data_IF_725702016652
#
_entry.id   IF_725702016652
#
_cell.length_a   1.000
_cell.length_b   1.000
_cell.length_c   1.000
_cell.angle_alpha   90.00
_cell.angle_beta   90.00
_cell.angle_gamma   90.00
#
_symmetry.space_group_name_H-M   'P 1'
#
loop_
_entity.id
_entity.type
_entity.pdbx_description
1 polymer ?
#
# COMPACT_ATOMS: atom_id res chain seq x y z
N UNK A 1 -14.10 28.77 8.93
CA UNK A 1 -13.23 29.87 7.81
C UNK A 1 -13.53 31.09 8.34
N UNK A 2 -12.83 31.42 8.73
CA UNK A 2 -13.27 33.20 9.03
C UNK A 2 -11.11 33.92 9.05
N UNK A 3 -11.42 34.71 8.41
CA UNK A 3 -9.90 36.04 8.30
C UNK A 3 -9.77 36.68 9.53
N UNK A 4 -8.16 36.84 9.79
CA UNK A 4 -7.99 38.49 10.01
C UNK A 4 -6.44 37.70 10.41
N UNK A 5 -5.71 38.89 10.05
CA UNK A 5 -4.67 39.56 10.19
C UNK A 5 -3.92 41.04 9.40
N UNK A 6 -4.65 41.78 9.75
CA UNK A 6 -4.01 43.31 9.62
C UNK A 6 -2.36 43.42 9.66
N UNK A 7 -2.15 43.13 8.35
CA UNK A 7 -0.04 43.39 8.49
C UNK A 7 -0.04 44.42 8.33
N UNK A 8 1.02 45.01 8.45
CA UNK A 8 1.89 46.50 8.86
C UNK A 8 1.61 47.19 7.38
N UNK A 9 1.75 46.22 6.36
CA UNK A 9 1.30 46.93 5.22
C UNK A 9 0.14 46.89 4.40
N UNK A 10 -1.30 46.88 4.95
CA UNK A 10 -2.63 47.58 4.40
C UNK A 10 -2.78 46.48 3.91
N UNK A 11 -2.65 45.23 3.44
CA UNK A 11 -3.49 43.93 2.82
C UNK A 11 -4.48 43.69 3.95
N UNK A 12 -5.76 43.11 3.25
CA UNK A 12 -6.69 42.30 3.87
C UNK A 12 -6.77 41.04 3.18
N UNK A 13 -6.37 39.96 3.21
CA UNK A 13 -6.51 38.22 2.69
C UNK A 13 -7.81 37.95 3.53
N UNK A 14 -8.79 37.28 1.89
CA UNK A 14 -9.78 36.85 2.40
C UNK A 14 -10.01 35.30 1.76
N UNK A 15 -9.55 34.67 2.79
CA UNK A 15 -9.24 32.68 2.37
C UNK A 15 -11.03 32.27 1.58
N UNK A 16 -10.83 31.66 0.69
CA UNK A 16 -11.96 30.98 -0.08
C UNK A 16 -11.38 29.63 0.16
N UNK A 17 -10.87 28.91 0.25
CA UNK A 17 -10.00 27.71 0.35
C UNK A 17 -8.79 27.31 1.03
N UNK A 18 -8.31 25.72 1.25
CA UNK A 18 -7.20 25.66 1.40
C UNK A 18 -6.29 24.78 -0.03
N UNK A 19 -5.65 25.28 -0.75
CA UNK A 19 -5.43 24.37 -1.75
C UNK A 19 -4.06 23.60 -1.69
N UNK A 20 -3.94 22.05 -2.19
CA UNK A 20 -2.74 21.76 -2.19
C UNK A 20 -2.82 20.80 -3.45
N UNK A 21 -1.51 20.58 -4.04
CA UNK A 21 -1.12 19.52 -3.97
C UNK A 21 -1.74 17.81 -4.45
N UNK A 22 -2.42 17.65 -5.42
CA UNK A 22 -2.50 15.70 -5.26
C UNK A 22 -2.25 15.25 -6.55
N UNK A 23 -2.19 14.16 -6.38
CA UNK A 23 -1.29 13.58 -8.04
C UNK A 23 -2.44 12.65 -8.37
N UNK A 24 -3.43 12.44 -9.57
CA UNK A 24 -3.91 11.29 -10.25
C UNK A 24 -2.93 10.31 -11.27
N UNK A 25 -3.36 9.22 -11.28
CA UNK A 25 -2.49 8.08 -11.85
C UNK A 25 -3.67 6.97 -12.39
N UNK A 26 -3.50 6.59 -13.30
CA UNK A 26 -3.76 5.27 -13.66
C UNK A 26 -3.26 3.64 -13.94
N UNK A 27 -1.73 4.01 -13.88
CA UNK A 27 -0.66 3.44 -13.25
C UNK A 27 -1.37 2.44 -11.94
N UNK A 28 -0.56 1.27 -12.38
CA UNK A 28 -0.96 0.04 -11.67
C UNK A 28 0.09 -0.93 -11.65
N UNK A 29 0.88 -1.62 -10.41
CA UNK A 29 1.83 -2.36 -10.25
C UNK A 29 1.27 -3.42 -10.35
N UNK A 30 1.50 -4.74 -10.65
CA UNK A 30 0.36 -5.94 -10.35
C UNK A 30 1.73 -6.69 -9.16
N UNK A 31 1.20 -6.85 -8.24
CA UNK A 31 1.74 -6.92 -6.76
C UNK A 31 1.85 -8.99 -7.00
N UNK A 32 2.45 -9.23 -6.97
CA UNK A 32 2.69 -10.74 -6.91
C UNK A 32 3.04 -10.71 -5.41
N UNK A 33 2.30 -10.94 -4.31
CA UNK A 33 2.99 -11.36 -2.70
C UNK A 33 2.64 -12.87 -3.10
N UNK A 34 3.52 -13.74 -2.42
CA UNK A 34 3.41 -15.25 -1.82
C UNK A 34 2.12 -15.25 -0.87
N UNK A 35 2.18 -14.12 -0.25
CA UNK A 35 0.93 -13.98 0.64
C UNK A 35 -0.60 -14.44 -0.04
N UNK A 36 -0.76 -14.49 -1.32
CA UNK A 36 -2.20 -15.17 -1.89
C UNK A 36 -1.96 -16.85 -1.79
N UNK A 37 -0.73 -17.38 -1.24
CA UNK A 37 -1.12 -18.33 -1.12
C UNK A 37 -1.19 -19.27 0.36
N UNK A 38 -1.62 -17.76 1.21
CA UNK A 38 -1.46 -18.44 2.59
C UNK A 38 -2.67 -17.36 2.53
N UNK A 39 -3.28 -16.45 2.08
CA UNK A 39 -4.87 -15.61 1.90
C UNK A 39 -6.23 -16.74 1.87
N UNK A 40 -6.15 -17.76 0.95
CA UNK A 40 -7.10 -18.46 1.25
C UNK A 40 -8.15 -18.51 2.47
N UNK A 41 -7.15 -18.63 3.39
CA UNK A 41 -8.20 -18.67 5.11
C UNK A 41 -6.89 -17.95 5.88
N UNK A 42 -7.82 -17.65 6.69
CA UNK A 42 -7.66 -16.59 7.70
C UNK A 42 -6.63 -17.47 8.75
N UNK A 43 -5.98 -16.47 9.32
CA UNK A 43 -5.02 -16.86 10.27
C UNK A 43 -5.33 -17.85 11.24
N UNK A 44 -6.78 -17.72 11.91
CA UNK A 44 -7.34 -18.79 12.30
C UNK A 44 -7.54 -20.02 12.69
N UNK A 45 -8.29 -19.98 10.87
CA UNK A 45 -8.24 -21.50 10.37
C UNK A 45 -6.88 -22.28 10.05
N UNK A 46 -6.03 -21.18 9.82
CA UNK A 46 -4.54 -21.98 9.88
C UNK A 46 -4.38 -22.72 11.73
N UNK A 47 -4.34 -22.02 12.31
CA UNK A 47 -3.84 -22.64 13.33
C UNK A 47 -4.88 -23.68 13.92
N UNK A 48 -6.44 -23.11 13.90
CA UNK A 48 -6.97 -24.52 14.36
C UNK A 48 -6.59 -26.05 13.28
N UNK A 49 -5.94 -25.90 11.90
CA UNK A 49 -6.07 -27.14 11.34
C UNK A 49 -4.77 -27.15 11.71
N UNK A 50 -3.76 -26.53 12.59
CA UNK A 50 -2.63 -27.49 12.83
C UNK A 50 -2.55 -27.75 14.00
N UNK A 51 -3.93 -27.20 14.96
CA UNK A 51 -4.24 -28.27 15.92
C UNK A 51 -5.03 -29.30 15.81
N UNK A 52 -6.31 -29.22 15.15
CA UNK A 52 -6.62 -30.95 14.31
C UNK A 52 -5.82 -31.57 13.94
N UNK A 53 -5.12 -31.54 13.53
CA UNK A 53 -3.86 -32.24 12.92
C UNK A 53 -3.31 -32.56 13.91
N UNK A 54 -2.36 -31.98 14.96
CA UNK A 54 -1.64 -32.31 15.85
C UNK A 54 -2.77 -33.70 16.69
N UNK A 55 -3.80 -32.70 17.06
CA UNK A 55 -4.68 -33.86 18.31
C UNK A 55 -5.28 -35.44 17.32
N UNK A 56 -4.94 -35.49 16.12
CA UNK A 56 -5.43 -36.18 15.42
C UNK A 56 -4.01 -37.49 15.41
N UNK A 57 -2.75 -36.48 15.07
CA UNK A 57 -1.54 -37.34 14.91
C UNK A 57 -1.47 -37.79 16.69
N UNK A 58 -1.59 -36.75 17.48
CA UNK A 58 -1.50 -37.38 18.66
C UNK A 58 -2.70 -38.52 19.46
N UNK A 59 -3.79 -38.94 18.95
CA UNK A 59 -4.68 -39.61 19.20
C UNK A 59 -4.25 -41.28 18.34
N UNK A 60 -4.15 -40.64 17.46
CA UNK A 60 -3.62 -42.16 16.53
C UNK A 60 -1.78 -42.65 17.52
N UNK A 61 -1.40 -42.18 17.60
CA UNK A 61 0.06 -42.87 18.49
C UNK A 61 -0.13 -43.40 19.22
N UNK A 62 -1.11 -42.65 19.86
CA UNK A 62 -1.77 -43.31 21.65
C UNK A 62 -2.20 -44.52 21.60
N UNK A 63 -3.09 -44.61 20.09
CA UNK A 63 -4.07 -45.24 19.80
C UNK A 63 -2.89 -47.15 19.56
N UNK A 64 -2.20 -46.67 18.37
CA UNK A 64 -1.48 -47.38 18.37
C UNK A 64 -0.46 -48.38 19.26
N UNK A 65 0.24 -47.50 20.33
CA UNK A 65 1.13 -47.44 20.99
C UNK A 65 0.26 -48.47 22.18
N UNK A 66 -1.42 -48.20 22.65
CA UNK A 66 -1.96 -49.19 23.06
C UNK A 66 -2.35 -50.67 22.44
N UNK A 67 -2.91 -50.69 21.46
CA UNK A 67 -3.68 -51.53 20.64
C UNK A 67 -2.38 -52.54 20.43
N UNK A 68 -1.40 -52.08 19.73
CA UNK A 68 0.37 -52.66 19.11
C UNK A 68 1.38 -52.47 20.24
N UNK A 69 1.51 -53.07 21.25
CA UNK A 69 2.38 -53.23 22.33
C UNK A 69 2.91 -54.09 21.99
N UNK A 70 2.96 -55.59 21.66
CA UNK A 70 3.44 -56.95 21.18
C UNK A 70 4.01 -56.86 19.42
N UNK A 71 3.84 -55.93 18.76
CA UNK A 71 3.61 -56.47 17.66
C UNK A 71 4.66 -55.13 16.81
N UNK A 72 5.71 -55.26 16.24
CA UNK A 72 6.96 -54.66 15.79
C UNK A 72 6.72 -54.21 14.61
N UNK A 73 5.37 -53.61 14.24
CA UNK A 73 5.27 -53.09 13.05
C UNK A 73 5.27 -51.56 12.82
N UNK A 74 6.15 -51.42 12.35
CA UNK A 74 6.59 -49.58 12.03
C UNK A 74 4.96 -49.00 11.51
N UNK A 75 4.72 -47.63 12.23
CA UNK A 75 3.58 -47.25 12.05
C UNK A 75 4.51 -45.57 11.80
N UNK A 76 4.14 -44.76 11.08
CA UNK A 76 3.98 -43.55 10.51
C UNK A 76 2.84 -42.32 10.87
N UNK A 77 2.38 -42.41 12.39
CA UNK A 77 0.49 -41.49 12.35
C UNK A 77 0.70 -40.07 11.38
N UNK A 78 1.62 -39.17 11.87
CA UNK A 78 1.85 -38.18 10.82
C UNK A 78 2.05 -38.18 9.70
N UNK A 79 2.85 -39.07 9.21
CA UNK A 79 2.80 -38.87 7.38
C UNK A 79 1.80 -39.49 7.36
N UNK A 80 0.46 -40.14 7.81
CA UNK A 80 -0.47 -40.81 7.23
C UNK A 80 -1.43 -39.93 7.33
N UNK A 81 -2.00 -39.09 8.49
CA UNK A 81 -2.22 -37.86 8.50
C UNK A 81 -2.69 -36.68 7.55
N UNK A 82 -0.98 -36.22 6.85
CA UNK A 82 -1.01 -35.79 6.21
C UNK A 82 -0.70 -36.01 4.74
N UNK A 83 -0.49 -37.10 4.66
CA UNK A 83 -0.93 -37.75 3.04
C UNK A 83 -2.85 -37.50 2.86
N UNK A 84 -3.29 -38.26 3.99
CA UNK A 84 -4.68 -38.14 3.90
C UNK A 84 -5.14 -36.51 3.60
N UNK A 85 -4.58 -35.94 4.28
CA UNK A 85 -5.15 -34.18 4.11
C UNK A 85 -4.40 -33.49 2.39
N UNK A 86 -3.57 -33.97 2.09
CA UNK A 86 -3.71 -33.96 0.38
C UNK A 86 -3.78 -34.53 -0.47
N UNK A 87 -5.35 -35.47 0.06
CA UNK A 87 -5.89 -36.73 -0.63
C UNK A 87 -4.81 -37.78 -1.11
N UNK A 88 -4.36 -37.80 -0.54
CA UNK A 88 -2.59 -39.37 -0.72
C UNK A 88 -3.71 -40.77 0.11
N UNK A 89 -3.35 -41.82 -0.24
CA UNK A 89 -3.44 -42.95 0.07
C UNK A 89 -2.21 -43.40 1.09
N UNK A 90 -2.43 -43.05 2.33
CA UNK A 90 -1.24 -43.81 3.26
C UNK A 90 -1.44 -44.88 3.53
N UNK A 91 -0.55 -46.14 4.11
CA UNK A 91 -0.29 -47.07 4.62
C UNK A 91 -1.28 -47.47 5.91
N UNK A 92 -2.32 -48.02 6.54
CA UNK A 92 -3.01 -48.34 7.68
C UNK A 92 -2.79 -49.29 8.43
N UNK A 93 -2.33 -49.98 9.21
CA UNK A 93 -2.68 -51.80 9.72
C UNK A 93 -3.53 -51.99 10.36
N UNK A 94 -3.84 -53.11 9.39
CA UNK A 94 -5.38 -53.76 9.67
C UNK A 94 -5.70 -54.05 10.86
N UNK A 95 -5.18 -53.74 11.93
CA UNK A 95 -5.91 -53.72 13.06
C UNK A 95 -6.48 -52.57 13.55
N UNK A 96 -5.73 -51.76 13.21
CA UNK A 96 -5.91 -50.57 13.54
C UNK A 96 -7.53 -49.44 12.60
N UNK A 97 -7.52 -50.44 11.49
CA UNK A 97 -8.61 -50.27 10.53
C UNK A 97 -9.44 -51.51 10.90
N UNK A 98 -9.50 -52.03 11.63
CA UNK A 98 -10.60 -52.99 12.42
C UNK A 98 -11.60 -52.04 13.64
N UNK A 99 -10.80 -51.38 14.38
CA UNK A 99 -11.56 -50.59 15.10
C UNK A 99 -12.55 -49.38 15.22
N UNK A 100 -13.79 -49.45 15.49
CA UNK A 100 -14.65 -48.67 15.16
C UNK A 100 -14.45 -47.49 15.28
N UNK A 101 -13.52 -47.31 16.42
CA UNK A 101 -13.41 -45.63 17.04
C UNK A 101 -12.49 -45.33 15.90
N UNK A 102 -11.31 -45.73 15.53
CA UNK A 102 -9.92 -45.47 14.49
C UNK A 102 -11.15 -44.99 13.23
N UNK A 103 -11.98 -46.05 12.73
CA UNK A 103 -12.59 -45.89 11.57
C UNK A 103 -13.64 -44.51 11.77
N UNK A 104 -14.46 -44.15 12.88
CA UNK A 104 -14.79 -42.90 12.82
C UNK A 104 -14.25 -41.60 12.64
N UNK A 105 -13.12 -41.60 13.25
CA UNK A 105 -12.21 -40.46 13.65
C UNK A 105 -11.92 -40.74 12.23
N UNK A 106 -11.15 -41.39 11.05
CA UNK A 106 -10.37 -41.39 10.20
C UNK A 106 -11.40 -40.71 9.32
N UNK A 107 -13.07 -41.48 9.07
CA UNK A 107 -13.80 -41.07 8.63
C UNK A 107 -13.75 -39.89 8.41
N UNK A 108 -14.26 -39.50 9.91
CA UNK A 108 -14.69 -37.54 10.08
C UNK A 108 -13.63 -36.48 9.17
N UNK A 109 -12.15 -36.98 9.18
CA UNK A 109 -10.98 -36.90 9.61
C UNK A 109 -10.96 -36.72 7.78
N UNK A 110 -10.91 -37.30 7.10
CA UNK A 110 -11.05 -37.53 5.49
C UNK A 110 -12.18 -36.75 4.94
N UNK A 111 -13.33 -36.32 5.56
CA UNK A 111 -14.57 -35.71 4.87
C UNK A 111 -14.39 -34.52 5.11
N UNK A 112 -13.48 -34.10 6.69
CA UNK A 112 -12.78 -32.52 6.43
C UNK A 112 -11.84 -32.37 5.73
N UNK A 113 -11.07 -33.16 5.67
CA UNK A 113 -9.41 -32.59 4.43
C UNK A 113 -10.10 -32.51 2.65
N UNK A 114 -11.05 -33.35 2.91
CA UNK A 114 -11.42 -32.77 1.61
C UNK A 114 -12.41 -31.90 0.80
N UNK A 115 -13.41 -31.20 2.53
CA UNK A 115 -13.80 -30.21 2.34
C UNK A 115 -13.05 -29.11 2.35
N UNK A 116 -11.62 -29.10 3.29
CA UNK A 116 -11.32 -28.14 3.35
C UNK A 116 -9.83 -27.42 1.70
N UNK A 117 -9.46 -29.25 1.40
CA UNK A 117 -8.83 -28.65 0.04
C UNK A 117 -9.05 -28.54 -0.99
N UNK A 118 -10.54 -28.85 -1.06
CA UNK A 118 -11.42 -28.49 -1.84
C UNK A 118 -11.88 -27.03 -1.71
N UNK A 119 -12.30 -26.53 -0.19
CA UNK A 119 -12.37 -25.07 -0.13
C UNK A 119 -11.22 -24.11 -0.36
N UNK A 120 -9.94 -24.21 -0.31
CA UNK A 120 -9.00 -23.78 -0.19
C UNK A 120 -8.68 -23.68 -1.68
N UNK A 121 -8.47 -24.67 -2.54
CA UNK A 121 -8.55 -24.83 -4.26
C UNK A 121 -9.30 -23.69 -4.50
N UNK A 122 -10.59 -24.10 -4.21
CA UNK A 122 -11.76 -23.24 -4.84
C UNK A 122 -11.84 -21.75 -4.37
N UNK A 123 -11.59 -21.15 -3.76
CA UNK A 123 -10.78 -20.16 -2.95
C UNK A 123 -9.52 -19.25 -3.95
N UNK A 124 -8.52 -20.46 -4.06
CA UNK A 124 -6.72 -19.95 -4.61
C UNK A 124 -7.42 -19.62 -6.02
N UNK A 125 -8.25 -20.64 -6.48
CA UNK A 125 -8.94 -20.95 -8.12
C UNK A 125 -9.47 -19.33 -8.26
N UNK A 126 -10.26 -19.34 -7.35
CA UNK A 126 -11.50 -17.98 -7.90
C UNK A 126 -10.54 -16.44 -7.70
N UNK A 127 -9.58 -16.47 -6.60
CA UNK A 127 -8.43 -15.36 -6.31
C UNK A 127 -7.45 -14.93 -7.31
N UNK A 128 -7.16 -16.20 -8.45
CA UNK A 128 -6.09 -16.04 -9.20
C UNK A 128 -6.97 -15.64 -10.72
N UNK A 129 -8.37 -16.16 -10.69
CA UNK A 129 -9.49 -15.73 -11.88
C UNK A 129 -9.75 -14.24 -11.59
N UNK A 130 -9.97 -13.78 -10.09
CA UNK A 130 -10.26 -12.50 -9.89
C UNK A 130 -8.93 -11.07 -10.61
N UNK A 131 -9.60 -10.22 -11.11
CA UNK A 131 -8.49 -9.14 -11.60
C UNK A 131 -7.84 -9.19 -10.18
N UNK A 132 -6.73 -9.40 -10.34
CA UNK A 132 -5.32 -9.04 -9.10
C UNK A 132 -5.26 -7.73 -8.41
N UNK A 133 -5.74 -7.19 -7.42
CA UNK A 133 -5.03 -6.42 -6.31
C UNK A 133 -4.04 -5.78 -7.24
N UNK A 134 -4.82 -4.70 -8.25
CA UNK A 134 -3.45 -3.70 -8.32
C UNK A 134 -3.19 -2.78 -7.55
N UNK A 135 -1.91 -2.87 -7.19
CA UNK A 135 -1.55 -1.76 -6.35
C UNK A 135 -1.16 -0.22 -6.89
N UNK A 136 -2.18 1.17 -6.83
CA UNK A 136 -1.92 2.16 -7.35
C UNK A 136 -1.29 2.72 -6.23
N UNK A 137 0.03 3.84 -6.34
CA UNK A 137 0.61 4.50 -5.48
C UNK A 137 -0.86 5.81 -4.61
N UNK A 138 -0.61 5.64 -3.81
CA UNK A 138 -2.10 7.00 -2.33
C UNK A 138 -1.11 7.75 -2.13
N UNK A 139 0.24 7.89 -2.14
CA UNK A 139 0.52 8.62 -1.11
C UNK A 139 2.15 9.16 -2.17
N UNK A 140 2.63 9.93 -1.79
CA UNK A 140 3.31 10.75 -2.53
C UNK A 140 4.77 10.20 -2.23
N UNK A 141 4.83 9.63 -0.99
CA UNK A 141 6.09 9.03 -0.58
C UNK A 141 6.46 7.90 -1.86
N UNK A 142 5.22 6.99 -2.12
CA UNK A 142 5.14 5.87 -3.32
C UNK A 142 5.63 6.51 -4.55
N UNK A 143 5.81 7.34 -4.73
CA UNK A 143 6.51 8.30 -5.89
C UNK A 143 7.78 8.31 -5.92
N UNK A 144 8.56 8.09 -4.91
CA UNK A 144 9.63 8.61 -4.53
C UNK A 144 10.69 7.68 -5.49
N UNK A 145 11.77 8.20 -6.12
CA UNK A 145 12.59 7.05 -7.04
C UNK A 145 14.05 6.43 -6.08
N UNK A 146 14.13 7.26 -5.09
CA UNK A 146 15.30 7.36 -4.07
C UNK A 146 15.21 8.07 -2.76
N UNK A 147 15.13 7.14 -1.88
CA UNK A 147 15.29 8.22 -0.50
C UNK A 147 16.68 9.01 -0.15
N UNK A 148 17.19 9.92 -1.36
CA UNK A 148 18.17 10.76 -1.20
C UNK A 148 18.02 11.72 -0.16
N UNK A 149 17.27 12.06 -0.27
CA UNK A 149 16.70 13.13 0.82
C UNK A 149 16.63 13.31 2.17
N UNK A 150 15.55 11.96 2.37
CA UNK A 150 15.46 11.37 3.53
C UNK A 150 16.87 11.10 4.48
N UNK A 151 18.00 10.36 4.14
CA UNK A 151 19.69 10.48 3.97
C UNK A 151 20.39 11.74 4.50
N UNK A 152 19.99 12.77 4.03
CA UNK A 152 20.97 14.06 3.77
C UNK A 152 19.79 14.62 5.44
N UNK A 153 18.39 14.33 5.74
CA UNK A 153 18.02 15.24 6.52
C UNK A 153 17.76 14.19 7.85
N UNK A 154 18.14 12.90 7.91
CA UNK A 154 18.98 12.57 9.11
C UNK A 154 20.39 12.08 9.40
N UNK A 155 21.17 12.87 8.49
CA UNK A 155 22.18 13.45 8.64
C UNK A 155 22.30 14.70 9.49
N UNK A 156 21.19 15.66 8.73
CA UNK A 156 21.17 17.39 9.40
C UNK A 156 21.40 17.23 10.96
N UNK A 157 20.37 16.15 11.69
CA UNK A 157 20.56 15.74 13.22
C UNK A 157 21.39 15.56 13.96
N UNK A 158 22.41 15.46 13.12
CA UNK A 158 23.77 14.23 13.66
C UNK A 158 24.65 16.06 14.43
N UNK A 159 24.96 15.12 15.44
CA UNK A 159 25.74 16.34 16.08
C UNK A 159 27.49 16.16 14.83
N UNK A 160 27.79 17.63 14.95
CA UNK A 160 28.64 18.29 13.56
C UNK A 160 30.23 17.90 13.50
N UNK A 161 30.17 17.65 14.91
CA UNK A 161 31.03 17.43 15.67
C UNK A 161 32.40 15.72 15.49
N UNK A 162 30.88 14.72 14.97
CA UNK A 162 32.01 13.25 14.52
C UNK A 162 31.66 13.44 13.08
N UNK A 163 32.00 13.65 12.14
CA UNK A 163 32.02 13.22 11.13
C UNK A 163 32.73 12.45 10.77
N UNK A 164 31.89 11.04 9.91
CA UNK A 164 32.22 9.78 9.87
C UNK A 164 32.57 9.96 8.53
N UNK A 165 33.51 8.88 7.92
CA UNK A 165 33.47 8.59 6.46
C UNK A 165 32.04 8.34 5.20
N UNK A 166 31.13 7.61 5.50
CA UNK A 166 29.79 7.44 5.58
C UNK A 166 29.07 9.28 5.19
N UNK A 167 29.54 10.02 5.69
CA UNK A 167 28.76 11.75 5.69
C UNK A 167 29.64 12.62 4.64
N UNK A 168 30.62 11.82 4.12
CA UNK A 168 31.24 12.63 2.59
C UNK A 168 29.90 12.11 1.82
N UNK A 169 29.58 10.90 1.87
CA UNK A 169 28.91 10.63 0.65
C UNK A 169 27.34 11.85 0.52
N UNK A 170 26.84 11.85 1.78
CA UNK A 170 25.99 13.02 2.69
C UNK A 170 26.07 13.86 1.43
N UNK A 171 27.13 14.48 2.02
CA UNK A 171 27.61 16.08 1.11
C UNK A 171 27.60 16.15 -0.21
N UNK A 172 28.13 15.24 -0.94
CA UNK A 172 28.39 14.60 -2.42
C UNK A 172 26.98 15.22 -3.20
N UNK A 173 25.62 14.61 -2.22
CA UNK A 173 24.34 14.23 -2.60
C UNK A 173 24.09 15.46 -2.30
N UNK A 174 24.54 16.47 -0.94
CA UNK A 174 24.06 17.79 -1.36
C UNK A 174 24.69 18.48 -1.93
N UNK A 175 25.49 18.80 -2.57
CA UNK A 175 25.90 19.48 -3.36
C UNK A 175 25.66 19.28 -5.00
N UNK A 176 25.31 18.06 -5.22
CA UNK A 176 24.28 17.67 -6.39
C UNK A 176 23.25 18.31 -6.49
N UNK A 177 22.37 17.80 -5.34
CA UNK A 177 21.08 18.39 -5.01
C UNK A 177 20.93 20.01 -4.90
N UNK A 178 21.85 20.69 -4.69
CA UNK A 178 22.02 22.15 -4.26
C UNK A 178 22.78 22.50 -5.85
N UNK A 179 23.34 22.23 -6.38
CA UNK A 179 23.10 22.58 -7.85
C UNK A 179 22.11 22.21 -8.63
N UNK A 180 21.76 20.99 -8.47
CA UNK A 180 20.23 20.87 -9.16
C UNK A 180 19.50 22.53 -9.11
N UNK A 181 19.31 22.28 -7.68
CA UNK A 181 18.08 23.57 -7.00
C UNK A 181 18.52 24.96 -7.86
N UNK A 182 19.68 25.55 -7.84
CA UNK A 182 20.52 26.12 -8.65
C UNK A 182 20.06 26.30 -10.41
N UNK A 183 20.11 25.12 -11.15
CA UNK A 183 20.12 25.12 -12.15
C UNK A 183 18.36 25.44 -12.40
N UNK A 184 17.45 24.77 -11.79
CA UNK A 184 15.75 25.35 -11.98
C UNK A 184 15.74 26.36 -11.60
N UNK A 185 16.39 26.87 -10.71
CA UNK A 185 16.02 28.61 -10.31
C UNK A 185 16.88 29.74 -11.23
N UNK A 186 18.21 29.04 -11.88
CA UNK A 186 18.64 29.88 -12.50
C UNK A 186 18.01 29.89 -13.87
N UNK A 187 17.83 28.91 -14.06
CA UNK A 187 17.02 28.26 -15.40
C UNK A 187 15.77 29.42 -15.74
N UNK A 188 14.84 30.09 -14.72
CA UNK A 188 13.79 30.60 -15.07
C UNK A 188 13.79 31.95 -15.27
N UNK A 189 15.44 32.36 -15.33
CA UNK A 189 16.09 34.00 -15.78
C UNK A 189 16.42 33.44 -16.84
N UNK A 190 16.81 32.72 -17.40
CA UNK A 190 17.82 32.68 -19.07
C UNK A 190 17.24 32.71 -19.98
N UNK A 191 17.29 33.08 -21.17
CA UNK A 191 17.37 33.29 -22.46
C UNK A 191 17.22 31.86 -23.16
N UNK A 192 15.94 31.63 -23.55
CA UNK A 192 15.55 30.38 -24.24
C UNK A 192 17.00 29.69 -25.28
N UNK A 193 17.31 30.87 -25.80
CA UNK A 193 17.92 30.73 -27.01
C UNK A 193 19.69 29.91 -26.92
N UNK A 194 20.10 30.13 -25.27
CA UNK A 194 21.19 29.32 -24.85
C UNK A 194 20.85 28.14 -24.43
N UNK A 195 19.75 27.78 -24.36
CA UNK A 195 19.57 26.73 -23.56
C UNK A 195 19.69 25.03 -24.09
N UNK A 196 20.04 24.70 -25.57
CA UNK A 196 20.19 23.62 -26.15
C UNK A 196 21.41 22.70 -25.71
N UNK A 197 22.13 22.96 -25.03
CA UNK A 197 23.10 22.29 -24.15
C UNK A 197 22.24 21.70 -22.87
N UNK A 198 21.33 22.45 -21.92
CA UNK A 198 20.50 22.35 -20.74
C UNK A 198 19.48 21.32 -20.68
N UNK A 199 18.63 21.41 -22.16
CA UNK A 199 17.31 20.51 -22.22
C UNK A 199 17.89 18.96 -22.21
N UNK A 200 18.82 19.12 -23.15
CA UNK A 200 19.42 17.40 -23.01
C UNK A 200 19.96 16.91 -21.72
N UNK A 201 20.68 17.80 -21.22
CA UNK A 201 21.07 17.41 -19.77
C UNK A 201 19.88 16.64 -18.86
N UNK A 202 18.63 17.87 -18.97
CA UNK A 202 17.32 17.68 -18.09
C UNK A 202 16.46 16.73 -18.51
N UNK A 203 16.74 15.87 -19.38
CA UNK A 203 16.29 14.69 -19.88
C UNK A 203 17.05 13.31 -19.85
N UNK A 204 18.81 13.29 -19.79
CA UNK A 204 19.50 12.62 -19.69
C UNK A 204 19.30 11.60 -18.38
N UNK A 205 19.18 12.16 -17.31
CA UNK A 205 19.45 11.69 -16.21
C UNK A 205 18.02 10.99 -15.88
N UNK A 206 16.84 10.80 -16.57
CA UNK A 206 15.83 10.16 -16.21
C UNK A 206 16.10 8.41 -16.52
N UNK A 207 15.49 7.93 -15.06
CA UNK A 207 15.56 6.90 -14.96
C UNK A 207 14.20 6.35 -14.90
N UNK A 208 13.94 5.38 -16.26
CA UNK A 208 12.89 4.70 -16.64
C UNK A 208 11.91 3.65 -15.31
N UNK A 209 12.44 3.68 -14.83
CA UNK A 209 12.05 3.05 -13.51
C UNK A 209 11.18 3.70 -12.40
N UNK A 210 11.62 5.23 -12.54
CA UNK A 210 11.17 6.08 -11.79
C UNK A 210 9.44 6.61 -12.24
N UNK A 211 8.71 7.47 -11.61
CA UNK A 211 7.56 8.17 -11.50
C UNK A 211 8.22 9.36 -12.39
N UNK A 212 7.19 9.56 -13.84
CA UNK A 212 7.26 10.96 -14.53
C UNK A 212 6.05 12.01 -13.64
N UNK A 213 6.68 12.67 -13.25
CA UNK A 213 6.47 13.75 -12.20
C UNK A 213 5.55 14.99 -13.16
N UNK A 214 4.21 14.73 -14.21
CA UNK A 214 3.55 15.48 -15.14
C UNK A 214 2.74 16.70 -14.37
N UNK A 215 2.65 18.12 -14.38
CA UNK A 215 1.98 19.27 -13.68
C UNK A 215 1.12 19.47 -14.89
N UNK A 216 0.43 21.00 -14.92
CA UNK A 216 0.03 22.04 -15.63
C UNK A 216 1.52 22.88 -15.56
N UNK A 217 1.20 24.02 -17.12
CA UNK A 217 2.33 24.74 -17.47
C UNK A 217 1.70 26.33 -16.67
N UNK A 218 2.03 27.14 -16.31
CA UNK A 218 1.79 28.19 -15.77
C UNK A 218 1.82 29.09 -16.67
N UNK A 219 0.82 30.09 -17.35
CA UNK A 219 0.86 30.78 -18.43
C UNK A 219 1.66 32.56 -17.70
N UNK A 220 3.02 32.00 -17.19
CA UNK A 220 3.32 33.47 -16.59
C UNK A 220 4.35 34.19 -17.33
N UNK A 221 4.26 35.42 -17.68
CA UNK A 221 3.52 36.31 -18.87
C UNK A 221 5.06 36.32 -19.82
N UNK A 222 6.31 36.24 -19.58
CA UNK A 222 7.28 36.45 -20.24
C UNK A 222 8.61 35.16 -20.32
N UNK A 223 8.83 34.38 -19.53
CA UNK A 223 9.95 33.65 -19.98
C UNK A 223 10.25 32.17 -19.82
N UNK A 224 9.39 31.46 -19.53
CA UNK A 224 9.20 30.04 -19.41
C UNK A 224 8.46 28.84 -19.02
N UNK A 225 8.24 28.23 -19.98
CA UNK A 225 6.97 26.99 -19.45
C UNK A 225 7.64 25.96 -18.46
N UNK A 226 7.75 26.75 -17.19
CA UNK A 226 8.45 25.37 -16.49
C UNK A 226 6.62 24.81 -15.99
N UNK A 227 6.83 23.55 -16.02
CA UNK A 227 6.08 22.41 -14.95
C UNK A 227 5.64 23.26 -13.56
N UNK A 228 4.00 23.47 -13.16
CA UNK A 228 3.94 23.87 -12.38
C UNK A 228 4.32 23.27 -10.76
N UNK A 229 4.29 21.95 -10.50
CA UNK A 229 4.67 21.22 -9.32
C UNK A 229 6.06 21.41 -9.20
N UNK A 230 6.81 20.78 -10.22
CA UNK A 230 8.59 21.46 -10.69
C UNK A 230 9.03 23.36 -10.37
N UNK A 231 7.94 23.83 -10.20
CA UNK A 231 8.65 25.35 -9.83
C UNK A 231 8.57 25.63 -8.24
N UNK A 232 7.07 24.88 -7.62
CA UNK A 232 7.08 24.33 -6.65
C UNK A 232 7.89 23.90 -5.80
N UNK A 233 8.65 22.42 -6.05
CA UNK A 233 9.76 21.68 -5.31
C UNK A 233 10.57 22.53 -5.67
N UNK A 234 11.27 23.40 -6.93
CA UNK A 234 12.66 24.16 -6.86
C UNK A 234 11.89 25.52 -5.73
N UNK A 235 11.12 25.75 -5.50
CA UNK A 235 10.85 27.06 -4.39
C UNK A 235 11.31 26.13 -2.93
N UNK A 236 10.61 25.61 -2.97
CA UNK A 236 10.76 24.48 -1.55
C UNK A 236 12.28 23.93 -1.34
N UNK A 237 13.11 23.52 -2.71
CA UNK A 237 14.54 23.35 -2.35
C UNK A 237 15.28 24.63 -2.11
N UNK A 238 15.23 25.77 -3.09
CA UNK A 238 15.75 27.19 -2.11
C UNK A 238 15.52 27.34 -0.86
N UNK A 239 14.71 27.04 -0.61
CA UNK A 239 13.87 27.92 1.11
C UNK A 239 15.19 26.42 1.91
N UNK A 240 15.02 25.06 1.52
CA UNK A 240 15.78 24.62 2.20
C UNK A 240 17.18 24.49 2.11
N UNK A 241 18.20 25.38 0.74
CA UNK A 241 19.54 25.43 0.80
C UNK A 241 19.38 26.73 1.68
N UNK A 242 18.89 27.71 1.85
CA UNK A 242 18.74 28.99 2.67
C UNK A 242 18.45 28.38 3.97
N UNK A 243 17.60 27.68 4.55
CA UNK A 243 17.27 27.27 5.76
C UNK A 243 18.64 26.53 6.23
N UNK A 244 19.33 25.46 5.32
CA UNK A 244 20.35 24.83 5.96
C UNK A 244 21.96 25.53 6.03
N UNK A 245 21.75 26.78 5.56
CA UNK A 245 22.91 27.27 5.23
C UNK A 245 23.37 28.65 6.80
N UNK A 246 21.83 28.91 6.70
CA UNK A 246 21.64 30.34 7.72
C UNK A 246 20.89 29.69 9.19
N UNK A 247 20.22 29.02 9.42
CA UNK A 247 19.42 28.56 10.54
C UNK A 247 19.85 27.07 11.23
N UNK A 248 20.21 27.09 12.40
CA UNK A 248 20.10 25.60 13.67
C UNK A 248 18.58 25.46 13.78
N UNK A 249 17.45 26.29 13.96
CA UNK A 249 16.67 26.06 14.78
C UNK A 249 15.31 25.65 13.90
N UNK A 250 15.22 24.24 14.11
CA UNK A 250 13.94 23.89 14.19
C UNK A 250 13.39 23.56 13.53
N UNK A 251 13.23 24.28 11.80
CA UNK A 251 12.06 23.50 10.67
C UNK A 251 11.86 22.45 10.75
N UNK A 252 10.73 22.24 10.70
CA UNK A 252 10.24 20.82 11.02
C UNK A 252 10.31 19.88 9.18
N UNK A 253 11.10 18.87 9.98
CA UNK A 253 11.60 18.39 8.94
C UNK A 253 10.25 17.64 7.71
N UNK A 254 9.12 17.30 8.02
CA UNK A 254 7.96 17.16 7.25
C UNK A 254 7.61 18.08 6.11
N UNK A 255 7.85 19.63 6.15
CA UNK A 255 7.64 20.07 5.43
C UNK A 255 8.60 19.75 3.83
N UNK A 256 9.85 19.13 4.44
CA UNK A 256 10.94 18.73 3.47
C UNK A 256 10.52 17.69 2.50
N UNK A 257 9.72 16.55 3.46
CA UNK A 257 9.48 15.62 2.69
C UNK A 257 9.48 15.00 0.91
N UNK A 258 8.79 16.44 0.76
CA UNK A 258 8.30 16.37 -0.28
C UNK A 258 9.55 16.79 -1.73
N UNK A 259 10.80 17.05 -0.99
CA UNK A 259 12.11 17.06 -1.68
C UNK A 259 12.33 15.79 -2.25
N UNK A 260 11.94 14.51 -1.52
CA UNK A 260 12.40 12.83 -1.96
C UNK A 260 12.47 13.17 -3.60
N UNK A 261 10.70 13.90 -3.76
CA UNK A 261 10.52 13.72 -5.42
C UNK A 261 11.14 14.97 -6.25
N UNK A 262 12.13 15.78 -5.81
CA UNK A 262 12.82 17.01 -6.38
C UNK A 262 14.47 16.60 -6.53
N UNK A 263 13.88 14.76 -7.69
CA UNK A 263 15.57 14.60 -8.30
C UNK A 263 15.45 14.77 -9.64
N UNK A 264 16.81 14.69 -10.07
CA UNK A 264 16.79 14.60 -11.90
C UNK A 264 16.24 13.44 -12.47
N UNK A 265 16.15 12.31 -11.30
CA UNK A 265 15.74 11.07 -11.91
C UNK A 265 14.29 10.92 -12.38
N UNK A 266 13.70 11.87 -11.67
CA UNK A 266 12.12 11.93 -12.41
C UNK A 266 12.70 12.92 -13.41
N UNK A 267 11.32 12.56 -14.23
CA UNK A 267 10.77 13.66 -15.59
C UNK A 267 9.13 14.40 -15.18
N UNK A 268 9.63 15.09 -15.29
CA UNK A 268 8.53 16.60 -15.20
C UNK A 268 8.28 16.97 -16.68
N UNK A 269 8.61 16.50 -17.92
CA UNK A 269 7.98 16.48 -19.03
C UNK A 269 7.73 15.53 -19.99
N UNK A 270 6.87 15.97 -20.65
CA UNK A 270 6.44 15.04 -21.72
C UNK A 270 7.71 14.34 -22.71
N UNK A 271 7.97 13.08 -23.37
CA UNK A 271 8.66 12.83 -24.13
C UNK A 271 8.71 13.75 -25.38
N UNK A 272 7.67 14.41 -26.06
CA UNK A 272 7.46 14.63 -27.23
C UNK A 272 7.75 16.13 -26.87
N UNK A 273 8.12 16.47 -26.32
CA UNK A 273 8.30 18.04 -26.04
C UNK A 273 9.28 18.80 -26.57
N UNK A 274 9.33 19.31 -27.90
CA UNK A 274 10.80 20.01 -28.07
C UNK A 274 10.72 21.60 -27.88
N UNK A 275 10.86 22.13 -26.65
CA UNK A 275 10.89 23.32 -26.22
C UNK A 275 10.94 24.72 -27.19
N UNK A 276 11.53 24.58 -28.21
CA UNK A 276 12.48 25.06 -29.95
C UNK A 276 11.51 25.75 -30.82
N UNK A 277 10.29 24.49 -30.75
CA UNK A 277 9.71 25.14 -31.65
C UNK A 277 9.01 26.08 -31.57
N UNK A 278 8.93 27.12 -32.71
CA UNK A 278 8.15 28.67 -32.41
C UNK A 278 6.67 28.15 -32.44
N UNK A 279 5.89 26.96 -32.90
CA UNK A 279 4.53 26.81 -32.77
C UNK A 279 4.71 26.36 -31.06
N UNK A 280 5.01 26.59 -30.04
CA UNK A 280 4.79 26.05 -28.68
C UNK A 280 3.49 26.16 -28.31
N UNK A 281 2.46 26.03 -28.37
CA UNK A 281 0.71 26.03 -27.58
C UNK A 281 0.28 25.31 -26.58
N UNK A 282 0.08 25.82 -25.03
CA UNK A 282 -0.55 25.17 -24.01
C UNK A 282 -1.17 24.00 -24.28
N UNK A 283 -2.46 24.06 -25.62
CA UNK A 283 -2.78 23.21 -26.08
C UNK A 283 -2.06 22.01 -26.40
N UNK A 284 -0.69 22.16 -26.87
CA UNK A 284 -0.51 21.11 -27.30
C UNK A 284 0.66 19.86 -25.94
N UNK A 285 1.13 21.29 -24.91
CA UNK A 285 1.44 20.55 -24.58
C UNK A 285 0.57 19.66 -23.33
N UNK A 286 -0.70 20.28 -22.95
CA UNK A 286 -1.82 19.56 -22.18
C UNK A 286 -2.00 18.39 -22.86
N UNK A 287 -2.11 18.16 -24.45
CA UNK A 287 -2.50 16.99 -25.35
C UNK A 287 -1.31 16.31 -25.09
N UNK A 288 0.04 16.32 -25.04
CA UNK A 288 0.89 15.56 -24.56
C UNK A 288 1.31 14.86 -23.04
N UNK A 289 1.04 15.64 -22.09
CA UNK A 289 0.37 15.39 -20.88
C UNK A 289 -0.69 14.04 -20.84
N UNK A 290 -1.50 14.33 -21.31
CA UNK A 290 -2.82 13.44 -21.36
C UNK A 290 -2.32 12.47 -22.25
N UNK A 291 -1.54 12.22 -23.22
CA UNK A 291 -1.07 10.87 -23.92
C UNK A 291 -0.61 10.19 -23.08
N UNK A 292 0.12 10.86 -22.03
CA UNK A 292 1.55 10.28 -21.57
C UNK A 292 0.39 9.75 -20.34
N UNK A 293 -0.54 9.99 -19.83
CA UNK A 293 -1.31 10.15 -18.37
C UNK A 293 -1.97 8.81 -18.58
N UNK A 294 -2.98 8.92 -19.84
CA UNK A 294 -3.66 7.55 -20.69
C UNK A 294 -3.22 6.61 -20.78
N UNK A 295 -1.71 6.44 -21.17
CA UNK A 295 -1.17 5.26 -21.47
C UNK A 295 -1.10 4.46 -19.85
N UNK A 296 -1.12 5.14 -19.27
CA UNK A 296 -0.96 4.73 -17.74
C UNK A 296 0.18 3.33 -17.74
N UNK A 297 1.27 4.14 -18.34
CA UNK A 297 2.86 3.99 -17.88
C UNK A 297 3.44 4.43 -16.30
N UNK A 298 4.52 4.46 -15.49
CA UNK A 298 4.89 5.07 -14.65
C UNK A 298 4.70 6.39 -14.30
N UNK A 299 3.71 7.38 -14.39
CA UNK A 299 3.28 8.60 -15.05
C UNK A 299 2.36 8.89 -13.73
N UNK A 300 2.46 9.93 -13.44
CA UNK A 300 1.72 10.97 -12.47
C UNK A 300 1.31 12.30 -12.87
N UNK A 301 -0.31 12.50 -13.01
CA UNK A 301 -0.63 13.57 -12.64
C UNK A 301 -1.04 14.86 -11.88
N UNK A 302 0.49 16.11 -11.52
CA UNK A 302 0.06 16.20 -10.16
C UNK A 302 -0.45 17.49 -10.61
N UNK A 303 -1.57 18.28 -9.74
CA UNK A 303 -1.76 19.20 -9.89
C UNK A 303 -2.81 20.07 -8.61
N UNK A 304 -3.55 21.15 -8.68
CA UNK A 304 -4.10 21.57 -7.24
C UNK A 304 -5.15 20.48 -7.16
N UNK A 305 -5.85 20.63 -6.19
CA UNK A 305 -6.89 19.37 -5.56
C UNK A 305 -8.32 19.68 -6.59
N UNK A 306 -8.19 21.27 -6.60
CA UNK A 306 -9.88 21.55 -7.62
C UNK A 306 -9.47 21.34 -8.70
N UNK A 307 -8.40 21.33 -9.17
CA UNK A 307 -8.49 20.81 -11.09
C UNK A 307 -7.94 19.65 -11.53
N UNK A 308 -7.42 18.94 -10.33
CA UNK A 308 -6.76 17.34 -10.31
C UNK A 308 -8.40 17.00 -10.52
N UNK A 309 -9.87 17.32 -9.62
CA UNK A 309 -10.86 16.81 -9.87
C UNK A 309 -11.65 16.57 -10.97
N UNK A 310 -11.88 17.73 -11.82
CA UNK A 310 -12.34 18.11 -12.94
C UNK A 310 -11.41 18.20 -13.96
N UNK A 311 -10.13 17.40 -13.97
CA UNK A 311 -9.33 16.66 -14.76
C UNK A 311 -9.80 15.00 -14.75
N UNK A 312 -10.29 14.37 -13.53
CA UNK A 312 -10.20 12.95 -13.36
C UNK A 312 -11.68 13.32 -14.19
N UNK A 313 -12.44 14.05 -13.65
CA UNK A 313 -14.02 13.83 -14.81
C UNK A 313 -13.43 13.54 -15.69
N UNK A 314 -13.02 14.38 -16.77
CA UNK A 314 -12.57 15.21 -18.08
C UNK A 314 -12.03 13.37 -18.71
N UNK A 315 -10.92 12.95 -17.81
CA UNK A 315 -10.33 11.73 -18.28
C UNK A 315 -11.54 10.69 -18.46
N UNK A 316 -11.89 10.29 -16.73
CA UNK A 316 -13.03 8.96 -17.03
C UNK A 316 -14.05 9.78 -17.84
N UNK A 317 -14.73 10.41 -18.59
CA UNK A 317 -15.64 10.52 -19.25
C UNK A 317 -14.92 10.30 -21.09
N UNK A 318 -14.02 10.81 -21.11
CA UNK A 318 -13.09 10.75 -22.67
C UNK A 318 -12.36 8.96 -22.57
N UNK A 319 -12.07 8.44 -21.39
CA UNK A 319 -11.26 7.20 -21.20
C UNK A 319 -12.37 5.99 -20.21
N UNK A 320 -13.15 6.06 -20.81
CA UNK A 320 -13.90 5.31 -19.58
C UNK A 320 -13.78 3.61 -19.53
N UNK A 321 -13.05 3.26 -20.15
CA UNK A 321 -11.88 1.96 -19.82
C UNK A 321 -10.37 2.11 -19.13
N UNK A 322 -10.00 3.45 -18.81
CA UNK A 322 -9.64 3.57 -17.51
C UNK A 322 -9.36 3.66 -16.49
N UNK A 323 -9.33 3.05 -15.49
CA UNK A 323 -9.68 3.83 -13.85
C UNK A 323 -8.93 4.62 -13.39
N UNK A 324 -8.95 5.89 -13.86
CA UNK A 324 -8.16 6.94 -12.48
C UNK A 324 -8.26 7.10 -11.09
N UNK A 325 -7.31 6.82 -10.66
CA UNK A 325 -6.84 7.21 -8.79
C UNK A 325 -6.64 8.17 -8.45
N UNK A 326 -7.09 9.21 -7.50
CA UNK A 326 -6.61 10.01 -7.04
C UNK A 326 -5.89 10.11 -6.28
N UNK A 327 -4.70 10.66 -5.23
CA UNK A 327 -4.36 10.28 -4.02
C UNK A 327 -5.01 10.90 -3.14
N UNK A 328 -4.87 9.78 -2.30
CA UNK A 328 -5.26 9.96 -0.44
C UNK A 328 -5.17 11.68 0.27
N UNK A 329 -3.33 11.93 -0.08
CA UNK A 329 -2.64 12.67 0.52
C UNK A 329 -2.62 13.60 -0.35
N UNK A 330 -2.64 14.77 0.78
CA UNK A 330 -2.74 16.38 -0.32
C UNK A 330 -1.21 17.25 0.31
N UNK A 331 -0.36 17.55 -0.10
CA UNK A 331 1.25 18.09 -0.02
C UNK A 331 0.70 19.72 -0.47
N UNK A 332 1.78 20.37 0.45
CA UNK A 332 1.90 21.77 -0.11
C UNK A 332 0.84 22.38 0.32
N UNK A 333 -0.04 22.18 1.41
CA UNK A 333 -1.37 22.88 1.53
C UNK A 333 -1.18 24.59 1.77
N UNK A 334 -1.83 25.21 0.67
CA UNK A 334 -1.71 26.63 1.13
C UNK A 334 -3.36 27.63 1.24
N UNK A 335 -3.38 28.77 1.90
CA UNK A 335 -4.49 28.99 1.98
C UNK A 335 -4.78 29.48 0.51
N UNK A 336 -5.70 29.56 -0.35
CA UNK A 336 -5.89 30.46 -1.60
C UNK A 336 -7.26 31.78 -1.30
N UNK A 337 -7.00 32.71 -1.73
CA UNK A 337 -7.96 33.43 -1.57
C UNK A 337 -7.89 34.65 -2.48
N UNK A 338 -8.51 35.63 -2.17
CA UNK A 338 -8.27 37.33 -2.82
C UNK A 338 -7.77 38.27 -1.62
N UNK A 339 -6.55 38.64 -2.10
CA UNK A 339 -5.76 39.85 -1.60
C UNK A 339 -6.49 41.00 -2.04
N UNK A 340 -6.78 41.98 -0.86
CA UNK A 340 -7.54 43.35 -1.21
C UNK A 340 -5.87 44.28 -0.63
N UNK A 341 -5.48 44.98 -1.51
CA UNK A 341 -4.50 46.56 -1.24
C UNK A 341 -5.21 47.82 -0.56
N UNK A 342 -4.74 47.74 0.34
CA UNK A 342 -5.24 49.35 0.47
C UNK A 342 -7.20 49.30 1.16
N UNK A 343 -7.01 48.30 1.97
CA UNK A 343 -8.72 48.01 2.43
C UNK A 343 -9.92 48.63 3.20
N UNK A 344 -8.69 49.83 4.21
CA UNK A 344 -9.04 50.82 4.62
C UNK A 344 -10.74 51.20 4.81
N UNK A 345 -11.93 50.20 5.68
CA UNK A 345 -13.29 49.96 6.03
C UNK A 345 -13.72 50.34 4.28
N UNK A 346 -13.85 49.64 3.35
CA UNK A 346 -13.66 49.46 2.39
C UNK A 346 -15.20 48.90 2.18
N UNK A 347 -16.38 49.06 1.89
CA UNK A 347 -17.43 48.02 2.03
C UNK A 347 -17.73 47.05 1.27
N UNK A 348 -16.41 47.05 -0.10
CA UNK A 348 -16.28 45.97 -0.80
C UNK A 348 -15.62 44.82 0.06
N UNK A 349 -14.83 44.82 0.92
CA UNK A 349 -14.54 43.80 1.72
C UNK A 349 -15.79 43.11 2.48
N UNK A 350 -16.45 43.62 2.64
CA UNK A 350 -17.92 42.94 3.81
C UNK A 350 -18.60 43.22 2.77
N UNK A 351 -18.64 43.06 1.57
CA UNK A 351 -19.55 42.26 0.77
C UNK A 351 -19.29 41.54 -0.16
N UNK A 352 -18.12 41.27 -0.30
CA UNK A 352 -17.16 39.75 -1.24
C UNK A 352 -16.94 38.94 -0.37
N UNK A 353 -16.65 39.52 1.48
CA UNK A 353 -17.01 38.42 2.78
C UNK A 353 -18.24 37.68 2.63
N UNK A 354 -19.45 38.57 2.49
CA UNK A 354 -20.83 38.01 2.46
C UNK A 354 -20.91 36.84 1.13
N UNK A 355 -20.43 37.16 0.15
CA UNK A 355 -20.28 36.48 -1.33
C UNK A 355 -19.58 35.02 -0.89
N UNK A 356 -18.23 35.32 -0.53
CA UNK A 356 -18.03 34.11 -0.15
C UNK A 356 -18.78 33.21 1.02
N UNK A 357 -18.97 33.72 2.08
CA UNK A 357 -19.34 33.20 3.43
C UNK A 357 -20.77 32.22 2.90
N UNK A 358 -21.59 32.74 1.89
CA UNK A 358 -22.86 32.13 1.20
C UNK A 358 -22.45 30.98 0.29
N UNK A 359 -21.42 31.29 0.17
CA UNK A 359 -20.53 29.93 -1.06
C UNK A 359 -20.51 30.31 -2.50
N UNK A 360 -21.39 31.73 -3.02
CA UNK A 360 -21.10 31.89 -4.32
C UNK A 360 -20.04 31.96 -4.91
N UNK A 361 -18.51 32.25 -4.28
CA UNK A 361 -17.60 32.42 -5.01
C UNK A 361 -17.04 31.07 -5.04
N UNK A 362 -17.21 30.21 -4.03
CA UNK A 362 -16.57 28.94 -4.91
C UNK A 362 -17.66 27.88 -5.71
N UNK A 363 -19.03 28.43 -5.76
CA UNK A 363 -19.43 27.88 -7.48
C UNK A 363 -18.86 28.15 -8.18
N UNK A 364 -18.72 29.96 -8.61
CA UNK A 364 -18.16 30.62 -9.42
C UNK A 364 -16.88 29.68 -9.67
N UNK A 365 -16.37 30.05 -9.32
CA UNK A 365 -14.50 29.22 -9.53
C UNK A 365 -14.67 27.96 -9.97
N UNK A 366 -15.47 26.90 -9.39
CA UNK A 366 -15.68 25.79 -9.97
C UNK A 366 -16.25 25.64 -11.35
N UNK A 367 -17.40 26.45 -11.58
CA UNK A 367 -18.00 26.50 -13.62
C UNK A 367 -16.91 27.20 -13.86
N UNK A 368 -15.95 28.29 -13.76
CA UNK A 368 -14.82 28.44 -14.60
C UNK A 368 -13.88 27.30 -14.49
N UNK A 369 -13.57 26.19 -13.42
CA UNK A 369 -12.67 26.06 -13.48
C UNK A 369 -12.62 24.45 -14.75
N UNK A 370 -14.33 24.33 -14.83
CA UNK A 370 -15.10 23.18 -15.42
C UNK A 370 -15.38 23.36 -16.81
N UNK A 371 -15.25 24.89 -16.99
CA UNK A 371 -14.94 25.45 -18.48
C UNK A 371 -13.89 25.30 -19.38
N UNK A 372 -12.47 25.74 -18.42
CA UNK A 372 -11.52 24.71 -18.90
C UNK A 372 -11.39 23.32 -20.08
N UNK A 373 -12.10 22.90 -19.33
CA UNK A 373 -12.27 21.49 -19.97
C UNK A 373 -13.58 20.93 -20.93
N UNK A 374 -14.38 22.44 -21.36
CA UNK A 374 -15.61 21.99 -21.69
C UNK A 374 -15.78 21.71 -23.27
N UNK A 375 -14.55 22.83 -23.92
CA UNK A 375 -14.45 22.30 -25.27
C UNK A 375 -13.56 21.78 -25.67
N UNK A 376 -12.63 21.16 -24.78
CA UNK A 376 -11.30 20.18 -24.71
C UNK A 376 -11.43 18.95 -25.74
N UNK A 377 -10.90 18.75 -26.77
CA UNK A 377 -11.39 17.46 -27.71
C UNK A 377 -9.72 16.42 -27.23
N UNK A 378 -10.23 15.01 -26.42
CA UNK A 378 -9.45 14.25 -26.37
C UNK A 378 -7.99 14.06 -27.27
N UNK A 379 -6.89 14.01 -26.37
CA UNK A 379 -5.31 14.34 -26.82
C UNK A 379 -5.39 12.57 -28.18
N UNK A 380 -5.94 11.89 -27.10
CA UNK A 380 -5.83 10.20 -28.17
C UNK A 380 -7.22 9.83 -28.33
N UNK A 381 -7.63 9.16 -29.84
CA UNK A 381 -8.19 8.45 -29.60
C UNK A 381 -8.16 6.97 -29.58
N UNK A 382 -8.36 6.60 -28.47
CA UNK A 382 -8.52 4.93 -28.18
C UNK A 382 -9.75 4.28 -29.00
N UNK A 383 -8.86 3.48 -30.07
CA UNK A 383 -9.33 2.13 -31.01
C UNK A 383 -9.61 1.17 -29.71
N UNK A 384 -10.69 1.20 -29.76
CA UNK A 384 -11.77 0.00 -29.01
C UNK A 384 -11.00 -1.37 -29.39
N UNK A 385 -10.25 -2.15 -28.51
CA UNK A 385 -10.02 -3.28 -28.30
C UNK A 385 -11.02 -3.37 -27.55
N UNK A 386 -11.98 -4.67 -28.24
CA UNK A 386 -13.49 -5.14 -27.71
C UNK A 386 -13.44 -6.36 -26.86
N UNK A 387 -12.14 -6.40 -25.79
CA UNK A 387 -11.72 -7.25 -24.93
C UNK A 387 -11.94 -6.69 -23.59
N UNK A 388 -13.07 -6.12 -22.94
CA UNK A 388 -12.96 -5.99 -21.53
C UNK A 388 -13.87 -7.29 -20.79
N UNK A 389 -12.90 -7.80 -20.07
CA UNK A 389 -13.42 -8.79 -19.19
C UNK A 389 -14.42 -8.69 -17.88
N UNK A 390 -15.31 -8.68 -17.70
CA UNK A 390 -16.48 -8.17 -16.62
C UNK A 390 -15.62 -9.23 -15.30
N UNK A 391 -15.72 -8.31 -14.55
CA UNK A 391 -15.33 -8.66 -12.88
C UNK A 391 -16.49 -8.72 -12.33
N UNK A 392 -17.03 -9.66 -11.53
CA UNK A 392 -17.69 -9.87 -10.46
C UNK A 392 -17.68 -11.17 -9.39
N UNK A 393 -18.13 -10.48 -8.34
CA UNK A 393 -19.04 -11.40 -7.55
C UNK A 393 -18.57 -12.88 -6.85
N UNK A 394 -17.68 -13.23 -5.75
CA UNK A 394 -17.49 -14.20 -5.10
C UNK A 394 -16.82 -13.68 -3.74
N UNK A 395 -16.66 -13.07 -3.19
CA UNK A 395 -16.51 -13.09 -1.50
C UNK A 395 -17.46 -13.65 -0.67
N UNK A 396 -17.08 -15.41 -0.41
CA UNK A 396 -17.78 -15.90 0.07
C UNK A 396 -17.23 -15.84 1.95
N UNK A 397 -17.72 -14.65 2.33
CA UNK A 397 -17.52 -14.06 3.45
C UNK A 397 -17.89 -14.44 4.77
N UNK A 398 -19.11 -15.45 4.37
CA UNK A 398 -20.02 -16.11 5.51
C UNK A 398 -20.13 -17.68 5.37
N UNK A 399 -19.66 -18.08 4.47
CA UNK A 399 -19.62 -20.08 4.73
C UNK A 399 -18.46 -20.94 4.92
N UNK A 400 -17.69 -19.97 5.63
CA UNK A 400 -16.11 -20.69 5.85
C UNK A 400 -16.34 -21.05 7.23
N UNK A 401 -16.67 -19.74 8.20
CA UNK A 401 -17.23 -20.18 9.62
C UNK A 401 -18.15 -21.54 10.57
N UNK A 402 -18.79 -21.52 9.31
CA UNK A 402 -19.86 -22.44 9.59
C UNK A 402 -19.26 -23.92 9.87
N UNK A 403 -18.68 -24.10 8.39
CA UNK A 403 -17.33 -25.53 8.27
C UNK A 403 -16.90 -25.94 9.11
N UNK A 404 -15.90 -24.61 9.91
CA UNK A 404 -15.30 -24.72 11.36
C UNK A 404 -16.01 -25.12 12.56
N UNK A 405 -17.18 -24.74 12.52
CA UNK A 405 -17.88 -25.04 13.74
C UNK A 405 -18.59 -26.88 13.65
N UNK A 406 -18.95 -27.52 12.35
CA UNK A 406 -19.41 -28.33 12.27
C UNK A 406 -18.39 -29.18 12.61
N UNK A 407 -17.09 -28.95 11.98
CA UNK A 407 -15.93 -29.76 12.23
C UNK A 407 -14.88 -30.04 13.83
N UNK A 408 -15.60 -29.10 14.62
CA UNK A 408 -15.61 -28.54 16.12
C UNK A 408 -16.46 -29.72 16.28
N UNK A 409 -17.56 -29.53 16.38
CA UNK A 409 -18.46 -30.33 16.87
C UNK A 409 -18.90 -32.17 16.86
N UNK A 410 -18.12 -32.30 15.70
CA UNK A 410 -17.89 -33.89 15.09
C UNK A 410 -16.60 -34.23 15.83
N UNK A 411 -15.94 -33.90 15.77
CA UNK A 411 -14.54 -34.28 16.52
C UNK A 411 -15.06 -33.99 17.90
N UNK A 412 -15.55 -33.11 18.63
CA UNK A 412 -15.95 -32.94 20.48
C UNK A 412 -16.89 -34.88 20.51
N UNK A 413 -17.41 -34.48 19.57
CA UNK A 413 -18.82 -35.90 19.87
C UNK A 413 -17.60 -37.14 19.64
N UNK A 414 -16.73 -37.70 18.74
CA UNK A 414 -15.79 -38.46 18.93
C UNK A 414 -15.29 -38.70 20.05
N UNK A 415 -14.44 -37.75 20.67
CA UNK A 415 -13.96 -37.43 21.79
C UNK A 415 -14.99 -38.14 22.93
N UNK A 416 -15.63 -37.59 22.95
CA UNK A 416 -16.77 -38.48 24.37
C UNK A 416 -17.18 -39.99 23.77
N UNK A 417 -17.21 -40.29 22.46
CA UNK A 417 -17.28 -41.41 22.22
C UNK A 417 -16.41 -42.40 22.73
N UNK A 418 -15.13 -41.90 22.49
CA UNK A 418 -13.86 -42.79 22.83
C UNK A 418 -13.90 -42.98 24.51
N UNK A 419 -14.20 -42.16 25.15
CA UNK A 419 -14.07 -41.41 26.46
C UNK A 419 -15.30 -43.09 27.29
N UNK A 420 -16.50 -42.90 26.27
CA UNK A 420 -17.67 -43.71 26.70
C UNK A 420 -17.17 -45.27 26.29
N UNK A 421 -16.67 -45.70 25.26
CA UNK A 421 -16.14 -47.06 24.63
C UNK A 421 -15.18 -47.27 25.83
N UNK A 422 -14.38 -46.74 26.41
CA UNK A 422 -12.95 -46.57 27.14
C UNK A 422 -13.36 -47.15 28.52
N UNK A 423 -14.57 -46.36 28.65
CA UNK A 423 -14.65 -46.03 30.43
C UNK A 423 -14.13 -47.62 31.25
N UNK A 424 -14.46 -48.62 30.49
CA UNK A 424 -14.36 -50.03 31.88
C UNK A 424 -13.16 -49.47 31.62
N UNK A 425 -12.11 -49.42 30.58
CA UNK A 425 -10.94 -49.24 30.59
C UNK A 425 -10.01 -48.47 31.25
N UNK A 426 -10.29 -47.46 30.97
CA UNK A 426 -9.81 -46.37 31.89
C UNK A 426 -10.39 -46.26 33.48
N UNK A 427 -11.06 -47.25 33.88
CA UNK A 427 -11.94 -46.88 35.04
C UNK A 427 -10.89 -48.61 35.81
N UNK A 428 -10.36 -49.37 35.01
CA UNK A 428 -9.22 -50.24 35.35
C UNK A 428 -7.71 -49.95 35.41
N UNK A 429 -7.18 -48.79 34.77
CA UNK A 429 -6.30 -48.37 34.73
C UNK A 429 -5.96 -47.09 35.47
N UNK A 430 -7.28 -46.75 35.99
CA UNK A 430 -7.28 -45.46 37.33
C UNK A 430 -7.07 -46.45 38.80
N UNK A 431 -7.92 -47.70 38.74
CA UNK A 431 -7.51 -48.66 39.53
C UNK A 431 -6.27 -49.14 39.87
N UNK A 432 -5.64 -49.44 38.83
CA UNK A 432 -4.31 -50.00 38.89
C UNK A 432 -3.45 -48.85 39.29
N UNK A 433 -3.30 -47.83 39.29
CA UNK A 433 -2.45 -47.02 39.31
C UNK A 433 -2.69 -46.36 41.06
N UNK A 434 -3.91 -46.74 41.44
CA UNK A 434 -4.08 -46.45 42.77
C UNK A 434 -4.13 -47.45 43.71
N UNK A 435 -3.71 -48.82 43.11
CA UNK A 435 -3.63 -49.77 43.44
C UNK A 435 -1.48 -49.56 43.96
N UNK A 436 -1.01 -49.45 42.96
CA UNK A 436 0.54 -49.52 42.58
C UNK A 436 1.27 -48.50 44.07
N UNK A 437 0.42 -47.14 43.85
CA UNK A 437 0.54 -45.93 45.08
C UNK A 437 -0.07 -46.29 46.51
N UNK A 438 -0.51 -47.83 46.61
CA UNK A 438 -0.67 -47.98 48.14
C UNK A 438 0.33 -49.48 48.36
N UNK A 439 0.81 -49.90 47.65
CA UNK A 439 2.00 -50.71 47.50
C UNK A 439 2.96 -50.14 48.13
N UNK A 440 3.43 -48.91 47.44
CA UNK A 440 4.99 -47.75 47.44
C UNK A 440 4.72 -47.52 49.04
N UNK A 441 4.02 -47.16 50.34
CA UNK A 441 3.63 -46.75 51.31
C UNK A 441 3.80 -47.72 52.40
N UNK A 442 4.14 -48.63 51.91
CA UNK A 442 4.02 -50.24 52.93
C UNK A 442 5.34 -51.13 52.86
N UNK A 443 7.04 -50.00 52.55
CA UNK A 443 7.89 -50.53 52.94
C UNK A 443 8.68 -50.08 54.07
N UNK A 444 8.68 -50.66 55.32
CA UNK A 444 9.12 -50.51 56.73
C UNK A 444 10.63 -50.18 56.18
N UNK A 445 11.68 -49.03 56.71
CA UNK A 445 12.86 -48.93 57.05
C UNK A 445 13.42 -50.04 57.73
N UNK A 446 13.81 -51.00 57.58
CA UNK A 446 14.57 -51.90 58.11
C UNK A 446 16.04 -52.43 57.33
N UNK A 447 16.79 -51.77 58.61
CA UNK A 447 18.52 -52.00 59.33
C UNK A 447 19.77 -51.57 58.26
N UNK A 448 20.53 -50.68 58.00
CA UNK A 448 21.72 -50.73 57.85
C UNK A 448 22.29 -50.90 59.11
N UNK A 449 23.04 -52.19 59.52
CA UNK A 449 23.83 -52.17 60.82
C UNK A 449 24.82 -53.14 60.32
N UNK A 450 26.37 -52.69 60.22
CA UNK A 450 27.66 -53.65 60.24
C UNK A 450 27.98 -53.44 58.50
N UNK A 451 29.04 -52.97 57.62
CA UNK A 451 30.57 -52.42 58.66
C UNK A 451 31.22 -51.37 58.54
#
# INVERSE_FOLDING_TARGET
>A
MAIMTLDENDVALVFTSFEGYQFLTCYAEPYISFDFYLTPYQTEAWVVLGVSISTIIGVMTIAYHFLYKKDKQPFSAWLFVLASLFEEGGFLPSKLEKTTFCRILIGIWSIMSVILTNGYNGIMISELNSPRRFYHPEKFDDLACQDQINGMLKSWHRDKTRISKSDWRHYENLTQFADWVHRISMGSGVDLKYRNGYSNYLMSNVDDKCYKLLSPFQRNSLMQALPEFLSILGALGNDFQYSWMWYDNGATLEIFRNLNLFTPMHSFYPNDVSFFNENFSLGVLQGNIEKEVVQCGKTVFIAKSSELQIEKEFLARKYPRKKFVVSDQVVQTYPSGIAFQFPLRSPIIKSFKGVVEAGIWVHVEGEELQAKNFNRTQAVVMRQSNNIVLTNIATLNGALPTVFILAGSLICAAMVAFIKERQLYIILLMGLTLSQNRYASFTPSLLEITA
#
